data_IF_998984671013
#
_entry.id   IF_998984671013
#
_cell.length_a   1.000
_cell.length_b   1.000
_cell.length_c   1.000
_cell.angle_alpha   90.00
_cell.angle_beta   90.00
_cell.angle_gamma   90.00
#
_symmetry.space_group_name_H-M   'P 1'
#
loop_
_entity.id
_entity.type
_entity.pdbx_description
1 polymer ?
#
# COMPACT_ATOMS: atom_id res chain seq x y z
N UNK A 1 15.75 -22.22 -14.97
CA UNK A 1 15.03 -20.72 -15.60
C UNK A 1 15.64 -20.06 -14.57
N UNK A 2 16.52 -18.89 -14.15
CA UNK A 2 16.73 -18.43 -13.00
C UNK A 2 15.62 -16.97 -13.39
N UNK A 3 15.52 -16.85 -11.92
CA UNK A 3 15.01 -15.58 -11.44
C UNK A 3 16.06 -14.12 -10.98
N UNK A 4 15.28 -13.52 -12.21
CA UNK A 4 16.54 -11.94 -12.21
C UNK A 4 15.92 -10.45 -11.64
N UNK A 5 14.54 -10.65 -11.32
CA UNK A 5 13.93 -9.53 -10.85
C UNK A 5 14.11 -8.94 -9.53
N UNK A 6 14.67 -7.83 -8.98
CA UNK A 6 14.54 -7.23 -7.93
C UNK A 6 13.19 -6.73 -7.12
N UNK A 7 13.40 -6.43 -5.87
CA UNK A 7 11.92 -5.72 -5.96
C UNK A 7 11.77 -4.41 -6.30
N UNK A 8 11.17 -4.01 -6.69
CA UNK A 8 10.77 -2.61 -7.50
C UNK A 8 10.80 -2.38 -8.97
N UNK A 9 11.78 -3.68 -9.51
CA UNK A 9 11.63 -3.99 -10.81
C UNK A 9 10.10 -3.69 -11.94
N UNK A 10 10.22 -2.65 -12.65
CA UNK A 10 9.29 -3.24 -13.30
C UNK A 10 9.18 -3.54 -14.58
N UNK A 11 8.32 -4.48 -15.15
CA UNK A 11 8.40 -5.62 -16.54
C UNK A 11 7.23 -5.54 -16.79
N UNK A 12 6.68 -5.96 -18.25
CA UNK A 12 5.88 -5.69 -19.20
C UNK A 12 5.27 -7.39 -18.39
N UNK A 13 3.88 -7.64 -18.00
CA UNK A 13 3.34 -8.28 -17.86
C UNK A 13 3.31 -9.47 -18.80
N UNK A 14 3.24 -8.95 -20.03
CA UNK A 14 3.61 -10.04 -20.94
C UNK A 14 4.83 -10.73 -20.96
N UNK A 15 5.52 -10.26 -20.63
CA UNK A 15 6.97 -10.83 -21.15
C UNK A 15 7.34 -11.68 -19.44
N UNK A 16 7.09 -11.38 -18.11
CA UNK A 16 6.56 -12.01 -17.16
C UNK A 16 5.91 -13.55 -17.64
N UNK A 17 5.16 -13.46 -18.59
CA UNK A 17 4.17 -14.81 -18.72
C UNK A 17 5.13 -15.52 -20.19
N UNK A 18 5.60 -14.57 -20.62
CA UNK A 18 6.68 -15.09 -21.75
C UNK A 18 7.94 -15.89 -21.33
N UNK A 19 8.55 -15.48 -20.26
CA UNK A 19 9.84 -16.26 -19.63
C UNK A 19 9.14 -16.71 -18.62
N UNK A 20 8.16 -16.94 -17.50
CA UNK A 20 7.86 -17.39 -16.32
C UNK A 20 7.15 -18.30 -16.65
N UNK A 21 5.98 -18.41 -17.54
CA UNK A 21 4.48 -19.01 -17.76
C UNK A 21 3.10 -18.50 -17.15
N UNK A 22 2.85 -19.19 -16.84
CA UNK A 22 1.50 -18.95 -15.84
C UNK A 22 0.58 -18.36 -16.72
N UNK A 23 -0.92 -18.06 -16.85
CA UNK A 23 -1.92 -17.42 -17.28
C UNK A 23 -1.87 -16.16 -17.33
N UNK A 24 -2.38 -15.63 -18.41
CA UNK A 24 -2.14 -14.13 -18.54
C UNK A 24 -3.07 -13.70 -18.17
N UNK A 25 -4.77 -14.01 -17.73
CA UNK A 25 -5.76 -13.35 -17.47
C UNK A 25 -6.66 -12.86 -16.16
N UNK A 26 -5.86 -13.94 -15.08
CA UNK A 26 -6.25 -14.11 -13.67
C UNK A 26 -4.96 -13.59 -12.61
N UNK A 27 -5.44 -12.66 -11.74
CA UNK A 27 -5.04 -12.37 -10.68
C UNK A 27 -3.69 -13.11 -10.39
N UNK A 28 -4.43 -14.42 -9.82
CA UNK A 28 -3.63 -15.43 -9.44
C UNK A 28 -2.68 -16.19 -10.61
N UNK A 29 -1.77 -16.62 -11.13
CA UNK A 29 -1.24 -17.29 -12.30
C UNK A 29 0.17 -18.31 -12.15
N UNK A 30 -0.60 -19.40 -11.71
CA UNK A 30 0.25 -20.50 -10.71
C UNK A 30 1.17 -20.99 -12.39
N UNK A 31 2.60 -21.25 -12.47
CA UNK A 31 3.07 -21.67 -13.90
C UNK A 31 3.31 -23.02 -13.89
N UNK A 32 3.37 -23.88 -15.16
CA UNK A 32 3.15 -25.08 -15.48
C UNK A 32 4.82 -25.19 -15.85
N UNK A 33 5.69 -24.64 -16.30
CA UNK A 33 6.98 -24.18 -16.95
C UNK A 33 7.88 -23.78 -15.80
N UNK A 34 7.75 -22.70 -14.80
CA UNK A 34 8.59 -22.78 -13.93
C UNK A 34 7.65 -23.07 -12.28
N UNK A 35 8.73 -22.99 -11.59
CA UNK A 35 8.36 -23.05 -10.14
C UNK A 35 7.90 -22.20 -9.46
N UNK A 36 7.22 -21.33 -9.83
CA UNK A 36 6.70 -19.78 -9.95
C UNK A 36 5.00 -19.85 -9.84
N UNK A 37 4.48 -19.03 -8.80
CA UNK A 37 2.94 -18.70 -8.75
C UNK A 37 3.10 -17.02 -8.72
N UNK A 38 2.51 -16.31 -9.94
CA UNK A 38 2.72 -15.05 -10.24
C UNK A 38 1.02 -14.60 -9.75
N UNK A 39 1.41 -13.76 -8.36
CA UNK A 39 0.44 -12.96 -8.01
C UNK A 39 0.66 -11.54 -8.37
N UNK A 40 -1.44 -10.88 -9.38
CA UNK A 40 -0.91 -9.63 -9.20
C UNK A 40 -2.01 -8.66 -8.65
N UNK A 41 -1.63 -7.71 -7.89
CA UNK A 41 -2.91 -7.27 -7.10
C UNK A 41 -2.81 -5.40 -7.89
N UNK A 42 -4.13 -5.32 -7.80
CA UNK A 42 -4.61 -3.85 -8.10
C UNK A 42 -5.44 -3.52 -6.90
N UNK A 43 -5.96 -3.01 -6.19
CA UNK A 43 -6.69 -2.92 -5.16
C UNK A 43 -7.76 -2.47 -5.45
N UNK A 44 -7.31 -1.44 -6.55
CA UNK A 44 -8.69 -0.53 -7.18
C UNK A 44 -9.71 -1.42 -8.35
N UNK A 45 -9.06 -2.19 -9.11
CA UNK A 45 -9.71 -3.15 -9.62
C UNK A 45 -10.38 -4.43 -9.18
N UNK A 46 -9.74 -4.78 -8.08
CA UNK A 46 -10.08 -5.54 -6.78
C UNK A 46 -11.44 -5.33 -6.22
N UNK A 47 -12.00 -4.05 -5.81
CA UNK A 47 -13.10 -3.57 -4.88
C UNK A 47 -14.46 -3.88 -5.52
N UNK A 48 -14.09 -3.72 -6.93
CA UNK A 48 -15.45 -4.28 -7.61
C UNK A 48 -16.14 -5.82 -7.66
N UNK A 49 -15.19 -6.41 -7.50
CA UNK A 49 -15.34 -7.71 -7.57
C UNK A 49 -15.12 -8.46 -5.70
N UNK A 50 -15.05 -7.27 -4.72
CA UNK A 50 -14.98 -7.99 -3.50
C UNK A 50 -13.82 -8.24 -2.72
N UNK A 51 -12.54 -7.56 -3.82
CA UNK A 51 -11.31 -7.95 -3.40
C UNK A 51 -10.84 -6.80 -2.60
N UNK A 52 -10.03 -7.20 -1.53
CA UNK A 52 -9.36 -5.95 -0.73
C UNK A 52 -8.25 -6.41 -0.25
N UNK A 53 -7.27 -6.49 -1.08
CA UNK A 53 -6.02 -6.47 -1.60
C UNK A 53 -5.54 -5.48 -0.48
N UNK A 54 -4.19 -5.77 0.47
CA UNK A 54 -3.64 -5.04 1.11
C UNK A 54 -2.65 -5.50 2.39
N UNK A 55 -1.79 -4.53 3.06
CA UNK A 55 -1.36 -4.66 4.06
C UNK A 55 -2.59 -4.77 5.43
N UNK A 56 -2.00 -5.61 6.04
CA UNK A 56 -3.12 -6.29 7.26
C UNK A 56 -2.37 -5.41 8.21
N UNK A 57 -2.89 -5.16 9.57
CA UNK A 57 -2.10 -4.20 10.45
C UNK A 57 -1.39 -5.20 11.37
N UNK A 58 -0.88 -6.28 10.79
CA UNK A 58 0.33 -7.29 11.60
C UNK A 58 1.38 -7.56 10.60
N UNK A 59 1.38 -6.92 9.50
CA UNK A 59 2.43 -6.82 8.36
C UNK A 59 2.29 -8.14 7.67
N UNK A 60 1.31 -8.53 7.50
CA UNK A 60 0.90 -10.17 6.64
C UNK A 60 0.39 -8.93 5.23
N UNK A 61 0.56 -9.54 4.29
CA UNK A 61 -0.24 -8.74 2.69
C UNK A 61 -1.71 -9.28 3.04
N UNK A 62 -2.74 -9.33 3.07
CA UNK A 62 -4.05 -9.41 2.63
C UNK A 62 -4.20 -10.17 1.08
N UNK A 63 -3.84 -10.88 0.23
CA UNK A 63 -4.68 -11.25 -0.83
C UNK A 63 -5.89 -12.13 -1.20
N UNK A 64 -6.68 -11.60 -1.51
CA UNK A 64 -8.49 -12.16 -2.37
C UNK A 64 -8.33 -13.20 -3.09
N UNK A 65 -8.34 -14.34 -2.25
CA UNK A 65 -8.78 -16.31 -3.62
C UNK A 65 -8.86 -15.37 -4.95
N UNK A 66 -8.68 -16.05 -5.99
CA UNK A 66 -9.51 -16.36 -7.51
C UNK A 66 -11.14 -16.92 -7.33
N UNK A 67 -11.93 -16.34 -8.26
CA UNK A 67 -13.34 -16.50 -8.21
C UNK A 67 -14.44 -15.84 -7.99
N UNK A 68 -14.84 -15.23 -9.09
CA UNK A 68 -15.34 -13.72 -8.97
C UNK A 68 -16.87 -14.20 -8.51
N UNK A 69 -17.11 -14.91 -8.76
CA UNK A 69 -19.10 -15.21 -8.56
C UNK A 69 -18.59 -16.57 -7.70
N UNK A 70 -19.93 -16.88 -6.92
CA UNK A 70 -20.16 -17.72 -5.67
C UNK A 70 -19.31 -18.09 -4.76
N UNK A 71 -19.38 -18.07 -3.83
CA UNK A 71 -18.75 -19.06 -2.48
C UNK A 71 -17.32 -19.50 -3.33
N UNK A 72 -16.14 -18.91 -3.03
CA UNK A 72 -14.97 -19.34 -3.54
C UNK A 72 -14.62 -21.00 -3.19
N UNK A 73 -13.69 -21.86 -3.76
CA UNK A 73 -13.22 -23.32 -3.75
C UNK A 73 -11.92 -23.23 -3.71
N UNK A 74 -11.81 -23.63 -2.69
CA UNK A 74 -9.94 -24.04 -2.27
C UNK A 74 -9.56 -25.43 -3.67
N UNK A 75 -9.67 -24.22 -5.00
CA UNK A 75 -9.41 -25.59 -5.97
C UNK A 75 -7.90 -24.83 -6.72
N UNK A 76 -7.73 -25.15 -7.52
CA UNK A 76 -7.18 -24.59 -9.05
C UNK A 76 -5.62 -23.51 -8.33
N UNK A 77 -6.00 -22.33 -8.55
CA UNK A 77 -5.07 -21.61 -7.96
C UNK A 77 -5.15 -21.29 -6.27
N UNK A 78 -5.95 -21.41 -6.13
CA UNK A 78 -6.61 -20.95 -4.70
C UNK A 78 -5.59 -22.09 -3.99
N UNK A 79 -5.98 -23.31 -4.23
CA UNK A 79 -5.30 -25.34 -3.87
C UNK A 79 -3.18 -24.70 -4.30
N UNK A 80 -3.29 -24.01 -5.21
CA UNK A 80 -2.09 -24.22 -5.90
C UNK A 80 -1.22 -22.95 -4.98
N UNK A 81 -1.60 -21.95 -4.19
CA UNK A 81 -1.51 -21.00 -3.67
C UNK A 81 -1.31 -21.94 -2.17
N UNK A 82 -2.43 -22.09 -1.88
CA UNK A 82 -2.08 -22.84 -0.59
C UNK A 82 -0.75 -23.99 -0.13
N UNK A 83 -0.93 -25.18 -1.56
CA UNK A 83 0.17 -25.76 -1.08
C UNK A 83 1.76 -25.36 -1.96
N UNK A 84 1.71 -23.98 -1.91
CA UNK A 84 3.05 -23.70 -2.81
C UNK A 84 4.21 -24.12 -1.98
N UNK A 85 4.56 -23.89 -0.85
CA UNK A 85 5.71 -24.44 0.29
C UNK A 85 6.34 -25.94 -0.21
N UNK A 86 4.89 -26.82 -0.14
CA UNK A 86 5.02 -28.35 -0.30
C UNK A 86 5.19 -28.57 -1.82
N UNK A 87 5.03 -28.13 -2.86
CA UNK A 87 5.53 -28.07 -4.19
C UNK A 87 6.97 -27.18 -4.62
N UNK A 88 7.41 -26.53 -3.70
CA UNK A 88 8.54 -25.90 -4.28
C UNK A 88 8.20 -25.03 -4.76
N UNK A 89 7.26 -23.87 -4.68
CA UNK A 89 6.86 -23.13 -5.70
C UNK A 89 6.84 -21.33 -5.09
N UNK A 90 7.69 -21.05 -5.53
CA UNK A 90 7.88 -19.32 -5.06
C UNK A 90 6.73 -18.75 -5.59
N UNK A 91 6.02 -17.59 -4.69
CA UNK A 91 5.25 -16.89 -4.38
C UNK A 91 6.01 -15.34 -5.07
N UNK A 92 5.21 -14.89 -6.17
CA UNK A 92 5.94 -13.72 -6.51
C UNK A 92 5.11 -12.74 -6.74
N UNK A 93 5.18 -11.68 -5.78
CA UNK A 93 3.82 -10.30 -5.68
C UNK A 93 3.82 -9.42 -6.93
N UNK A 94 3.20 -8.82 -7.57
CA UNK A 94 3.37 -7.98 -8.57
C UNK A 94 2.35 -6.23 -8.21
N UNK A 95 2.70 -5.31 -7.86
CA UNK A 95 2.11 -4.60 -7.95
C UNK A 95 1.40 -4.19 -9.39
N UNK A 96 -0.40 -4.07 -9.97
CA UNK A 96 -0.54 -3.42 -11.39
C UNK A 96 -1.36 -4.93 -11.72
N UNK A 97 -2.42 -4.55 -12.53
CA UNK A 97 -2.97 -5.66 -13.71
C UNK A 97 -2.91 -5.81 -14.70
N UNK A 98 -2.80 -4.61 -15.33
CA UNK A 98 -3.18 -4.20 -17.11
C UNK A 98 -1.38 -3.73 -16.92
N UNK A 99 -0.39 -4.17 -18.25
CA UNK A 99 0.19 -3.53 -18.94
C UNK A 99 1.56 -3.46 -18.44
N UNK A 100 2.54 -2.52 -18.21
CA UNK A 100 3.94 -2.75 -16.89
C UNK A 100 3.62 -3.22 -15.54
N UNK A 101 3.93 -4.35 -14.94
CA UNK A 101 3.69 -4.55 -13.46
C UNK A 101 4.89 -4.21 -12.19
N UNK A 102 4.70 -3.90 -11.25
CA UNK A 102 6.11 -3.98 -10.54
C UNK A 102 6.20 -5.18 -9.55
N UNK A 103 7.89 -6.13 -9.34
CA UNK A 103 8.05 -6.76 -8.55
C UNK A 103 7.78 -6.25 -7.19
N UNK A 104 7.23 -7.19 -6.62
CA UNK A 104 6.61 -6.51 -5.12
C UNK A 104 7.97 -7.50 -4.06
N UNK A 105 7.85 -8.64 -4.53
CA UNK A 105 9.18 -9.34 -3.83
C UNK A 105 8.42 -11.20 -4.09
N UNK A 106 9.16 -11.42 -2.83
CA UNK A 106 9.29 -12.96 -2.97
C UNK A 106 8.22 -13.25 -1.68
N UNK A 107 6.84 -14.05 -1.45
CA UNK A 107 6.01 -14.02 -0.56
C UNK A 107 6.19 -15.38 -0.03
N UNK A 108 5.72 -15.76 1.12
CA UNK A 108 5.89 -17.05 1.82
C UNK A 108 4.09 -17.21 2.51
N UNK A 109 3.16 -17.83 2.68
CA UNK A 109 2.10 -17.92 3.56
C UNK A 109 2.43 -17.86 4.93
N UNK A 110 1.54 -17.26 5.80
CA UNK A 110 2.02 -16.73 6.83
C UNK A 110 1.58 -18.23 7.78
N UNK A 111 2.73 -18.45 8.19
CA UNK A 111 2.78 -20.11 8.66
C UNK A 111 1.40 -20.42 9.89
N UNK A 112 1.15 -19.67 10.63
CA UNK A 112 -0.05 -19.64 11.76
C UNK A 112 -1.33 -19.39 11.56
N UNK A 113 -1.53 -18.87 10.14
CA UNK A 113 -3.13 -18.69 9.65
C UNK A 113 -2.63 -18.21 8.05
N UNK A 114 -2.73 -19.15 7.39
CA UNK A 114 -2.43 -19.20 6.23
C UNK A 114 -3.51 -18.36 5.38
N UNK A 115 -4.50 -19.14 5.72
CA UNK A 115 -5.75 -17.76 5.07
C UNK A 115 -7.11 -17.50 6.42
N UNK A 116 -8.12 -16.22 5.92
CA UNK A 116 -9.10 -16.61 6.54
C UNK A 116 -10.43 -16.77 5.47
N UNK A 117 -11.26 -17.03 6.03
CA UNK A 117 -12.82 -16.36 4.91
C UNK A 117 -13.67 -15.19 5.43
N UNK A 118 -14.16 -14.71 4.86
CA UNK A 118 -14.46 -13.18 4.74
C UNK A 118 -15.57 -13.72 3.61
N UNK A 119 -16.99 -12.84 4.30
CA UNK A 119 -18.18 -12.92 3.31
C UNK A 119 -17.77 -10.97 2.60
N UNK A 120 -18.42 -10.92 1.10
CA UNK A 120 -17.58 -10.21 0.88
C UNK A 120 -18.94 -10.11 -0.77
N UNK A 121 -19.22 -8.57 -1.28
CA UNK A 121 -20.42 -8.39 -2.41
C UNK A 121 -19.95 -9.50 -3.51
N UNK A 122 -20.32 -9.95 -4.64
CA UNK A 122 -19.87 -10.53 -5.87
C UNK A 122 -19.59 -9.61 -6.68
N UNK A 123 -19.25 -9.58 -7.74
CA UNK A 123 -18.66 -8.34 -8.69
C UNK A 123 -20.15 -7.89 -9.33
N UNK A 124 -19.51 -6.42 -9.20
CA UNK A 124 -20.81 -5.57 -9.61
C UNK A 124 -21.88 -5.51 -8.62
N UNK A 125 -22.10 -5.83 -7.11
CA UNK A 125 -22.52 -5.63 -6.04
C UNK A 125 -23.59 -6.55 -6.04
N UNK A 126 -23.21 -7.39 -6.11
CA UNK A 126 -23.90 -9.09 -6.21
C UNK A 126 -24.09 -9.49 -4.83
N UNK A 127 -24.66 -10.17 -5.13
CA UNK A 127 -25.32 -11.36 -3.09
C UNK A 127 -23.72 -11.84 -2.63
N UNK A 128 -23.90 -11.41 -1.43
CA UNK A 128 -22.86 -11.72 -0.48
C UNK A 128 -22.14 -13.35 -0.74
N UNK A 129 -21.30 -13.28 -0.76
CA UNK A 129 -19.96 -14.66 -0.94
C UNK A 129 -19.26 -14.94 -0.40
N UNK A 130 -18.47 -15.93 -0.04
CA UNK A 130 -17.56 -16.07 0.58
C UNK A 130 -16.13 -16.43 -0.10
N UNK A 131 -15.41 -15.67 0.50
CA UNK A 131 -13.75 -15.62 0.03
C UNK A 131 -12.88 -16.22 0.49
N UNK A 132 -11.64 -16.47 0.30
CA UNK A 132 -10.47 -16.48 0.82
C UNK A 132 -9.68 -16.12 1.03
N UNK A 133 -8.89 -14.97 1.82
CA UNK A 133 -7.88 -13.95 2.26
C UNK A 133 -6.60 -14.76 2.51
N UNK A 134 -5.94 -15.07 1.97
CA UNK A 134 -4.69 -15.58 1.96
C UNK A 134 -4.19 -14.45 2.58
N UNK A 135 -2.70 -14.63 3.63
CA UNK A 135 -2.42 -14.16 4.25
C UNK A 135 -0.36 -14.09 4.08
N UNK A 136 0.00 -13.26 3.45
CA UNK A 136 1.58 -13.65 3.02
C UNK A 136 2.22 -12.71 3.73
N UNK A 137 3.49 -13.50 3.90
CA UNK A 137 4.69 -12.54 4.74
C UNK A 137 5.91 -12.58 3.62
N UNK A 138 6.94 -11.61 3.89
CA UNK A 138 8.21 -11.54 2.91
C UNK A 138 9.01 -12.92 3.11
N UNK A 139 9.24 -13.39 2.38
CA UNK A 139 10.13 -14.36 2.17
C UNK A 139 11.76 -14.30 2.98
N UNK A 140 11.77 -13.34 3.45
CA UNK A 140 13.51 -12.54 3.79
C UNK A 140 13.76 -12.87 5.28
N UNK A 141 12.27 -13.24 5.77
CA UNK A 141 12.25 -13.50 7.42
C UNK A 141 12.93 -15.01 7.40
N UNK A 142 14.23 -15.18 8.17
CA UNK A 142 14.65 -16.11 8.45
C UNK A 142 15.57 -17.03 7.25
N UNK A 143 16.78 -17.40 6.94
CA UNK A 143 18.05 -17.83 7.31
C UNK A 143 19.30 -17.54 6.57
N UNK A 144 19.72 -17.39 8.24
CA UNK A 144 21.26 -17.70 8.28
C UNK A 144 22.16 -16.64 7.01
N UNK A 145 23.28 -15.90 7.83
CA UNK A 145 24.41 -15.18 7.81
C UNK A 145 24.64 -14.48 6.88
N UNK A 146 24.81 -13.29 7.29
CA UNK A 146 25.64 -11.61 7.10
C UNK A 146 26.98 -12.07 5.85
N UNK A 147 27.79 -11.18 5.58
CA UNK A 147 27.59 -9.23 6.27
C UNK A 147 27.45 -7.75 5.20
N UNK A 148 26.61 -7.02 5.90
CA UNK A 148 26.80 -5.45 5.63
C UNK A 148 27.03 -4.80 4.70
N UNK A 149 25.59 -4.11 4.10
CA UNK A 149 25.65 -3.22 3.87
C UNK A 149 24.36 -2.40 4.64
N UNK A 150 24.81 -1.41 5.51
CA UNK A 150 23.68 -1.30 6.30
C UNK A 150 23.09 0.16 5.49
N UNK A 151 21.70 0.19 4.89
CA UNK A 151 20.96 0.47 4.72
C UNK A 151 20.15 1.45 5.85
N UNK A 152 19.95 2.92 6.16
CA UNK A 152 19.58 3.85 6.68
C UNK A 152 17.96 3.25 7.17
N UNK A 153 17.76 2.81 8.67
CA UNK A 153 16.33 2.54 8.75
C UNK A 153 15.36 3.84 8.34
N UNK A 154 15.85 4.94 8.27
CA UNK A 154 14.80 5.87 8.17
C UNK A 154 15.64 6.73 6.68
N UNK A 155 15.06 7.33 5.66
CA UNK A 155 15.65 8.36 4.69
C UNK A 155 14.94 9.00 4.22
N UNK A 156 14.52 10.15 4.36
CA UNK A 156 14.06 11.27 3.54
C UNK A 156 14.24 11.33 1.87
N UNK A 157 13.48 10.72 1.11
CA UNK A 157 13.69 10.58 -0.37
C UNK A 157 12.65 12.21 -1.29
N UNK A 158 13.24 12.51 -2.45
CA UNK A 158 12.90 13.64 -2.96
C UNK A 158 11.35 12.75 -3.38
N UNK A 159 10.51 13.23 -3.42
CA UNK A 159 9.20 13.51 -4.02
C UNK A 159 9.51 13.60 -5.66
N UNK A 160 9.97 12.93 -6.15
CA UNK A 160 10.71 13.34 -7.80
C UNK A 160 9.49 13.89 -8.81
N UNK A 161 9.42 14.82 -9.13
CA UNK A 161 8.63 15.92 -10.48
C UNK A 161 9.00 15.42 -11.44
N UNK A 162 7.95 14.52 -11.67
CA UNK A 162 7.64 13.69 -12.90
C UNK A 162 8.92 12.57 -13.91
N UNK A 163 9.32 12.02 -12.61
CA UNK A 163 9.57 10.46 -13.10
C UNK A 163 9.56 9.18 -12.22
N UNK A 164 8.44 8.56 -12.63
CA UNK A 164 8.52 7.25 -12.09
C UNK A 164 8.86 6.74 -10.70
N UNK A 165 7.90 7.48 -9.79
CA UNK A 165 7.26 6.40 -8.49
C UNK A 165 5.56 6.82 -7.85
N UNK A 166 5.03 6.98 -8.93
CA UNK A 166 3.59 6.88 -9.24
C UNK A 166 2.85 5.28 -9.66
N UNK A 167 3.10 4.46 -8.60
CA UNK A 167 2.91 3.25 -8.66
C UNK A 167 1.46 2.87 -7.56
N UNK A 168 0.31 3.55 -7.79
CA UNK A 168 -1.11 3.54 -7.38
C UNK A 168 -2.05 4.52 -8.32
N UNK A 169 -1.50 4.24 -10.00
CA UNK A 169 -2.90 4.88 -10.60
C UNK A 169 -1.90 3.92 -12.41
N UNK A 170 -2.82 3.09 -12.12
CA UNK A 170 -2.83 2.93 -13.31
C UNK A 170 -3.58 4.04 -14.33
N UNK A 171 -3.47 4.79 -15.48
CA UNK A 171 -4.12 5.62 -16.40
C UNK A 171 -5.37 4.91 -16.61
N UNK A 172 -6.64 4.80 -15.63
CA UNK A 172 -8.11 3.90 -15.66
C UNK A 172 -8.55 3.99 -14.19
N UNK A 173 -8.88 5.21 -14.34
CA UNK A 173 -9.45 5.36 -13.06
C UNK A 173 -9.09 5.66 -11.89
N UNK A 174 -8.62 7.36 -11.52
CA UNK A 174 -8.60 7.62 -10.19
C UNK A 174 -9.91 7.85 -9.51
N UNK A 175 -10.47 7.27 -8.85
CA UNK A 175 -11.13 7.56 -7.36
C UNK A 175 -11.51 8.85 -7.53
N UNK A 176 -12.22 9.65 -6.81
CA UNK A 176 -12.39 10.86 -6.94
C UNK A 176 -11.64 11.60 -5.28
N UNK A 177 -11.50 10.23 -4.30
CA UNK A 177 -10.47 10.79 -3.59
C UNK A 177 -9.23 10.63 -3.33
N UNK A 178 -9.13 9.53 -4.17
CA UNK A 178 -6.95 9.32 -5.09
C UNK A 178 -6.68 10.95 -5.92
N UNK A 179 -8.02 11.31 -6.41
CA UNK A 179 -7.58 12.52 -7.19
C UNK A 179 -7.36 13.79 -6.27
N UNK A 180 -8.34 13.88 -5.39
CA UNK A 180 -8.36 14.84 -4.08
C UNK A 180 -7.00 14.77 -3.09
N UNK A 181 -6.71 13.67 -2.71
CA UNK A 181 -5.15 13.62 -2.12
C UNK A 181 -3.78 13.49 -3.26
N UNK A 182 -4.01 13.43 -4.11
CA UNK A 182 -2.81 14.01 -5.02
C UNK A 182 -2.76 15.34 -5.55
N UNK A 183 -3.51 15.89 -5.55
CA UNK A 183 -4.17 17.34 -5.63
C UNK A 183 -3.56 18.02 -4.41
N UNK A 184 -3.91 17.48 -3.13
CA UNK A 184 -3.66 18.12 -1.88
C UNK A 184 -2.01 18.29 -1.54
N UNK A 185 -1.63 16.71 -1.72
CA UNK A 185 -0.10 16.60 -1.72
C UNK A 185 0.83 17.71 -2.26
N UNK A 186 0.61 17.46 -3.68
CA UNK A 186 0.92 18.61 -4.59
C UNK A 186 0.80 20.17 -4.00
N UNK A 187 -0.49 20.67 -3.40
CA UNK A 187 -0.51 21.97 -3.34
C UNK A 187 0.25 22.32 -2.15
N UNK A 188 0.25 21.10 -1.20
CA UNK A 188 0.89 21.61 0.32
C UNK A 188 2.25 21.61 0.45
N UNK A 189 2.86 20.79 -0.57
CA UNK A 189 4.04 20.94 -0.77
C UNK A 189 4.58 22.27 -1.55
N UNK A 190 4.03 22.54 -2.42
CA UNK A 190 4.25 24.07 -2.64
C UNK A 190 3.98 24.83 -2.11
N UNK A 191 3.03 25.09 -1.21
CA UNK A 191 2.69 25.90 -0.24
C UNK A 191 4.28 26.18 1.08
N UNK A 192 4.68 25.03 1.39
CA UNK A 192 5.53 24.78 2.33
C UNK A 192 7.12 24.93 1.61
N UNK A 193 7.18 24.49 0.05
CA UNK A 193 8.43 25.22 -0.29
C UNK A 193 8.44 27.00 -0.30
N UNK A 194 7.52 27.20 -0.67
CA UNK A 194 7.28 28.77 -0.98
C UNK A 194 7.20 29.55 0.41
N UNK A 195 7.18 28.94 1.26
CA UNK A 195 7.77 29.29 3.03
C UNK A 195 9.29 28.79 3.21
N UNK A 196 9.85 28.61 2.23
CA UNK A 196 10.89 27.93 2.55
C UNK A 196 11.02 26.60 3.46
N UNK A 197 10.24 26.09 3.41
CA UNK A 197 10.70 24.53 4.30
C UNK A 197 11.27 23.25 3.19
N UNK A 198 11.96 22.93 3.70
CA UNK A 198 12.68 21.50 2.57
C UNK A 198 11.57 20.52 3.24
N UNK A 199 10.89 19.83 1.90
CA UNK A 199 10.04 18.82 2.09
C UNK A 199 10.27 17.46 1.29
N UNK A 200 9.62 16.04 1.81
CA UNK A 200 10.32 14.95 0.99
C UNK A 200 8.99 13.95 1.21
N UNK A 201 9.55 12.64 0.90
CA UNK A 201 8.68 11.90 1.95
C UNK A 201 9.44 10.89 2.81
N UNK A 202 9.32 10.53 4.01
CA UNK A 202 10.32 9.27 4.78
C UNK A 202 9.72 7.85 4.37
N UNK A 203 10.69 7.13 3.78
CA UNK A 203 10.79 5.53 3.51
C UNK A 203 11.01 5.22 5.04
N UNK A 204 10.42 4.08 5.54
CA UNK A 204 10.88 3.38 6.70
C UNK A 204 10.88 2.01 6.63
N UNK A 205 11.93 1.31 7.22
CA UNK A 205 11.92 -0.16 7.06
C UNK A 205 11.14 -0.89 8.22
N UNK A 206 10.51 -1.25 7.68
CA UNK A 206 9.59 -2.87 8.40
C UNK A 206 10.12 -3.90 8.40
N UNK A 207 9.67 -4.87 9.38
CA UNK A 207 9.88 -6.11 9.01
C UNK A 207 8.98 -7.06 7.85
N UNK A 208 7.84 -6.48 7.45
CA UNK A 208 7.61 -6.32 6.16
C UNK A 208 7.67 -5.68 4.69
N UNK A 209 8.80 -5.01 4.99
CA UNK A 209 9.17 -3.85 4.05
C UNK A 209 9.72 -2.71 4.14
N UNK A 210 8.83 -2.02 3.25
CA UNK A 210 9.40 -0.44 3.31
C UNK A 210 7.56 0.04 3.71
N UNK A 211 7.26 0.98 4.24
CA UNK A 211 6.54 1.80 4.70
C UNK A 211 7.11 3.80 4.21
N UNK A 212 6.25 4.46 3.10
CA UNK A 212 5.99 5.73 3.07
C UNK A 212 4.70 6.39 3.65
N UNK A 213 5.49 7.69 4.07
CA UNK A 213 4.28 8.59 4.45
C UNK A 213 4.25 9.56 3.21
N UNK A 214 3.09 10.25 3.13
CA UNK A 214 2.44 11.03 2.16
C UNK A 214 3.68 12.48 1.90
N UNK A 215 3.71 12.99 3.32
CA UNK A 215 4.94 14.46 3.55
C UNK A 215 4.95 14.48 4.23
N UNK A 216 6.32 14.71 4.35
CA UNK A 216 7.74 14.87 5.72
C UNK A 216 8.45 16.16 5.55
N UNK A 217 8.18 17.07 6.78
CA UNK A 217 8.67 18.46 6.41
C UNK A 217 9.74 18.36 6.79
N UNK A 218 11.21 18.19 6.77
CA UNK A 218 11.83 17.91 7.21
C UNK A 218 12.60 19.46 8.30
N UNK A 219 12.38 20.96 7.77
CA UNK A 219 12.74 21.99 8.15
C UNK A 219 11.90 22.10 10.05
N UNK A 220 10.88 21.67 9.69
CA UNK A 220 9.70 21.59 10.95
C UNK A 220 9.83 20.17 11.71
N UNK A 221 10.45 19.09 11.07
CA UNK A 221 10.12 17.44 11.35
C UNK A 221 8.50 17.62 11.83
N UNK A 222 7.90 17.09 10.76
CA UNK A 222 6.50 17.43 10.65
C UNK A 222 6.00 16.04 9.66
N UNK A 223 5.43 15.12 10.46
CA UNK A 223 4.95 13.95 9.85
C UNK A 223 3.34 14.41 9.49
N UNK A 224 2.88 14.54 7.68
CA UNK A 224 1.57 14.68 7.20
C UNK A 224 1.13 13.88 6.15
N UNK A 225 0.20 12.76 6.89
CA UNK A 225 -0.79 12.58 6.27
C UNK A 225 -2.04 13.06 5.25
N UNK A 226 -2.26 12.73 3.93
CA UNK A 226 -2.83 13.16 3.60
C UNK A 226 -4.37 11.98 3.14
N UNK A 227 -5.68 12.93 3.19
CA UNK A 227 -6.77 11.67 2.85
C UNK A 227 -8.20 12.43 2.40
N UNK A 228 -8.23 12.39 1.04
CA UNK A 228 -8.98 12.44 -0.21
C UNK A 228 -10.68 12.80 0.60
N UNK A 229 -11.13 12.04 2.07
CA UNK A 229 -12.45 12.34 2.58
C UNK A 229 -12.74 12.81 3.67
N UNK A 230 -13.13 13.11 4.88
CA UNK A 230 -13.07 13.33 5.69
C UNK A 230 -13.65 11.96 6.47
N UNK A 231 -14.11 11.03 5.71
CA UNK A 231 -14.99 10.06 6.86
C UNK A 231 -14.53 9.52 7.65
N UNK A 232 -15.26 8.88 8.73
CA UNK A 232 -14.82 8.37 10.33
C UNK A 232 -12.93 6.94 9.61
N UNK A 233 -13.72 5.70 8.50
CA UNK A 233 -12.68 4.99 7.83
C UNK A 233 -11.30 5.87 7.92
N UNK A 234 -11.41 6.70 7.08
CA UNK A 234 -10.20 7.57 6.19
C UNK A 234 -9.70 8.08 7.53
N UNK A 235 -10.57 8.99 8.51
CA UNK A 235 -9.44 9.22 9.58
C UNK A 235 -8.52 8.66 10.44
N UNK A 236 -9.73 7.42 10.51
CA UNK A 236 -9.00 6.14 11.83
C UNK A 236 -7.69 5.79 10.62
N UNK A 237 -7.52 5.31 9.75
CA UNK A 237 -6.81 4.92 8.79
C UNK A 237 -5.37 5.46 8.71
N UNK A 238 -5.81 6.93 8.82
CA UNK A 238 -4.76 8.08 9.17
C UNK A 238 -3.87 8.33 9.84
N UNK A 239 -4.85 8.33 11.45
CA UNK A 239 -4.17 8.13 12.64
C UNK A 239 -3.43 7.01 12.78
N UNK A 240 -4.25 5.75 11.95
CA UNK A 240 -3.05 4.55 12.57
C UNK A 240 -1.85 4.57 11.62
N UNK A 241 -1.42 5.29 10.63
CA UNK A 241 -0.91 5.81 9.84
C UNK A 241 0.74 6.70 10.52
N UNK A 242 0.56 7.59 10.97
CA UNK A 242 0.64 8.67 11.66
C UNK A 242 1.66 8.23 12.61
N UNK A 243 0.58 7.24 13.53
CA UNK A 243 1.17 6.78 15.05
C UNK A 243 2.18 5.70 14.61
N UNK A 244 2.25 4.76 13.35
CA UNK A 244 3.41 3.97 13.20
C UNK A 244 4.29 4.28 12.75
N UNK A 245 4.21 5.03 11.69
CA UNK A 245 5.32 6.26 11.24
C UNK A 245 6.06 7.00 12.42
N UNK A 246 5.32 7.60 13.15
CA UNK A 246 5.68 8.09 14.51
C UNK A 246 6.36 7.52 15.06
N UNK A 247 6.05 5.94 15.72
CA UNK A 247 6.90 5.11 16.67
C UNK A 247 8.53 4.56 15.70
N UNK A 248 8.73 4.97 14.38
CA UNK A 248 9.67 4.85 13.59
C UNK A 248 10.31 5.61 13.82
N UNK A 249 10.38 6.90 13.70
CA UNK A 249 11.22 8.10 13.95
C UNK A 249 11.92 8.09 14.81
N UNK A 250 13.08 8.90 14.45
CA UNK A 250 13.99 9.07 15.81
C UNK A 250 13.80 10.80 16.12
N UNK A 251 13.27 10.65 16.97
CA UNK A 251 12.81 12.00 18.20
C UNK A 251 10.54 12.08 18.22
N UNK A 252 10.43 12.75 18.63
CA UNK A 252 8.72 13.39 18.80
C UNK A 252 8.57 14.22 17.54
N UNK A 253 8.15 13.76 15.97
CA UNK A 253 8.02 14.65 15.03
C UNK A 253 6.14 14.88 15.45
N UNK A 254 6.13 16.12 14.75
CA UNK A 254 4.47 16.66 14.56
C UNK A 254 4.28 16.34 13.95
N UNK A 255 2.51 16.25 14.46
CA UNK A 255 1.51 15.05 12.77
C UNK A 255 0.47 15.77 12.60
N UNK A 256 0.44 15.75 11.68
CA UNK A 256 -0.97 16.39 10.78
C UNK A 256 -1.33 15.55 9.88
N UNK A 257 -2.69 15.80 9.74
CA UNK A 257 -3.89 15.12 9.03
C UNK A 257 -3.83 16.32 7.82
N UNK A 258 -3.36 16.16 6.62
CA UNK A 258 -4.65 16.71 5.80
C UNK A 258 -5.82 16.53 4.76
N UNK A 259 -6.36 17.21 5.03
CA UNK A 259 -8.13 16.67 4.42
C UNK A 259 -8.76 17.90 3.55
N UNK A 260 -9.98 17.54 2.70
CA UNK A 260 -10.05 18.69 1.35
C UNK A 260 -11.10 19.46 2.67
N UNK A 261 -11.79 19.45 3.80
CA UNK A 261 -12.53 19.78 4.78
C UNK A 261 -12.54 19.89 6.25
N UNK A 262 -13.13 20.69 6.84
CA UNK A 262 -12.92 19.76 8.60
C UNK A 262 -13.31 19.06 8.81
N UNK A 263 -13.06 17.83 9.56
CA UNK A 263 -13.90 16.42 9.88
C UNK A 263 -14.93 16.72 10.53
N UNK A 264 -15.86 15.93 11.01
CA UNK A 264 -16.83 16.06 11.87
C UNK A 264 -16.64 16.63 13.33
N UNK A 265 -16.83 16.99 14.02
CA UNK A 265 -16.54 17.50 15.51
C UNK A 265 -16.21 16.57 16.54
N UNK A 266 -16.50 15.42 16.62
CA UNK A 266 -15.80 14.07 17.17
C UNK A 266 -14.61 14.09 16.84
N UNK A 267 -14.81 13.86 15.19
CA UNK A 267 -13.01 13.45 14.64
C UNK A 267 -12.22 14.44 15.29
N UNK A 268 -12.53 15.89 14.89
CA UNK A 268 -11.62 16.92 15.85
C UNK A 268 -11.29 16.41 16.89
N UNK A 269 -12.25 16.21 17.81
CA UNK A 269 -12.11 15.80 19.82
C UNK A 269 -10.94 14.84 19.52
N UNK A 270 -11.06 13.46 18.67
CA UNK A 270 -10.51 12.49 18.69
C UNK A 270 -8.95 12.76 17.89
N UNK A 271 -8.81 13.62 17.27
CA UNK A 271 -7.29 14.08 16.28
C UNK A 271 -6.16 14.82 17.45
N UNK A 272 -7.54 16.06 18.24
CA UNK A 272 -6.96 17.14 19.32
C UNK A 272 -5.96 16.40 20.42
N UNK A 273 -7.11 14.66 21.08
CA UNK A 273 -6.50 14.28 22.16
C UNK A 273 -5.38 13.33 21.42
N UNK A 274 -5.10 13.38 20.46
CA UNK A 274 -3.63 12.48 20.15
C UNK A 274 -2.89 13.52 19.67
N UNK A 275 -2.99 14.97 19.82
CA UNK A 275 -2.33 15.82 19.28
C UNK A 275 -1.74 15.64 17.65
N UNK A 276 -2.53 15.69 16.87
CA UNK A 276 -2.90 15.66 15.60
C UNK A 276 -3.31 16.66 14.97
N UNK A 277 -2.67 17.72 14.66
CA UNK A 277 -3.06 19.10 13.41
C UNK A 277 -3.78 18.90 12.65
N UNK A 278 -4.94 19.27 12.32
CA UNK A 278 -5.75 19.05 11.13
C UNK A 278 -5.07 20.50 10.12
N UNK A 279 -5.21 19.91 8.78
CA UNK A 279 -5.24 21.34 7.91
C UNK A 279 -5.75 20.68 6.59
N UNK A 280 -5.92 22.17 5.96
CA UNK A 280 -7.25 22.52 5.35
C UNK A 280 -6.96 23.50 4.28
N UNK A 281 -7.21 22.66 3.16
CA UNK A 281 -6.88 24.55 1.16
C UNK A 281 -7.67 25.23 2.06
N UNK A 282 -7.65 26.78 1.58
CA UNK A 282 -8.30 27.62 1.72
C UNK A 282 -7.97 28.52 0.11
N UNK A 283 -8.91 29.52 -0.16
CA UNK A 283 -7.95 30.16 -1.33
C UNK A 283 -6.61 30.51 -1.05
N UNK A 284 -5.97 31.19 -0.46
CA UNK A 284 -4.63 31.93 -0.38
C UNK A 284 -3.86 30.58 0.10
N UNK A 285 -4.01 29.42 0.24
CA UNK A 285 -3.03 28.39 1.06
C UNK A 285 -3.64 27.21 1.61
N UNK A 286 -2.97 27.10 2.78
CA UNK A 286 -4.12 26.46 3.65
C UNK A 286 -4.31 26.87 5.25
N UNK A 287 -4.72 26.22 5.92
CA UNK A 287 -4.66 26.64 6.91
C UNK A 287 -4.93 25.53 8.03
N UNK A 288 -4.22 25.30 9.33
CA UNK A 288 -4.39 24.58 10.63
C UNK A 288 -5.05 24.86 11.51
N UNK A 289 -6.08 23.91 12.62
CA UNK A 289 -6.41 24.02 13.69
C UNK A 289 -5.78 24.45 14.82
N UNK A 290 -4.23 24.95 14.61
CA UNK A 290 -3.56 25.13 15.75
C UNK A 290 -3.21 26.40 15.49
N UNK A 291 -3.40 27.47 14.92
CA UNK A 291 -3.17 28.71 14.25
C UNK A 291 -2.08 29.26 13.98
N UNK A 292 -2.22 28.69 13.15
CA UNK A 292 -1.11 28.87 11.85
C UNK A 292 0.28 28.44 12.57
N UNK A 293 0.27 27.91 13.50
CA UNK A 293 1.73 27.32 13.46
C UNK A 293 2.42 25.91 13.36
N UNK A 294 1.45 25.16 12.83
CA UNK A 294 2.01 23.85 11.98
C UNK A 294 2.28 24.30 10.55
N UNK A 295 1.32 25.37 9.78
CA UNK A 295 1.52 25.89 8.41
C UNK A 295 2.16 26.94 8.26
#
# INVERSE_FOLDING_TARGET
MEWDLAPGDVVARKHLHDRFGGGRQGGMSPSRTSPNILLFTDPRSGERHGYYDGWGVDGAFEYTGEGQSGDQQMTRGNRALLDHGREGRAVRLFGGTGGPVRYEGEFVLDPDQPYVERMVHATGGGAERRVFVFRLRTADVDQNSSPSTSEPTIVTVPIAEQNVESWAVTPGEQTKASAVESMLVRRFQDYLRAKGDTVGRRRYKSSSGHLYNDVFNETRRQLIEVKGTCSRPAVRMAVGQLLDYSALEDGEPSLGLLVPEAPASDLVALLDRLGIVIISPTDGGFMDNAGGSFT
#
